data_IF_663130256562
#
_entry.id   IF_663130256562
#
_cell.length_a   1.000
_cell.length_b   1.000
_cell.length_c   1.000
_cell.angle_alpha   90.00
_cell.angle_beta   90.00
_cell.angle_gamma   90.00
#
_symmetry.space_group_name_H-M   'P 1'
#
loop_
_entity.id
_entity.type
_entity.pdbx_description
1 polymer ?
#
# COMPACT_ATOMS: atom_id res chain seq x y z
N UNK A 1 35.91 -29.38 -61.59
CA UNK A 1 36.85 -29.97 -60.22
C UNK A 1 36.69 -29.26 -59.26
N UNK A 2 36.07 -29.15 -57.94
CA UNK A 2 36.57 -29.00 -56.74
C UNK A 2 37.35 -27.49 -56.64
N UNK A 3 37.23 -26.14 -55.50
CA UNK A 3 36.42 -26.47 -54.08
C UNK A 3 35.86 -24.72 -54.05
N UNK A 4 34.48 -24.99 -53.52
CA UNK A 4 33.83 -24.33 -52.63
C UNK A 4 34.73 -23.93 -51.11
N UNK A 5 35.02 -22.94 -51.00
CA UNK A 5 35.37 -22.60 -49.56
C UNK A 5 34.23 -22.03 -48.86
N UNK A 6 33.74 -22.63 -47.76
CA UNK A 6 32.43 -22.40 -46.90
C UNK A 6 33.60 -21.41 -45.78
N UNK A 7 33.30 -20.13 -45.53
CA UNK A 7 33.75 -19.55 -44.46
C UNK A 7 32.70 -19.55 -43.36
N UNK A 8 32.55 -20.30 -42.40
CA UNK A 8 31.73 -20.33 -41.39
C UNK A 8 32.01 -19.21 -40.38
N UNK A 9 30.86 -18.29 -40.67
CA UNK A 9 31.14 -17.12 -39.51
C UNK A 9 30.50 -17.41 -38.02
N UNK A 10 31.55 -17.92 -37.07
CA UNK A 10 30.74 -18.04 -35.73
C UNK A 10 30.33 -16.83 -35.19
N UNK A 11 29.11 -16.26 -34.99
CA UNK A 11 28.33 -15.26 -34.42
C UNK A 11 28.40 -15.00 -32.91
N UNK A 12 29.52 -14.71 -32.40
CA UNK A 12 29.65 -15.09 -30.82
C UNK A 12 28.66 -14.20 -30.21
N UNK A 13 27.56 -14.72 -30.02
CA UNK A 13 26.36 -13.77 -29.21
C UNK A 13 26.76 -13.51 -27.46
N UNK A 14 27.21 -12.57 -27.57
CA UNK A 14 27.27 -12.44 -26.05
C UNK A 14 26.24 -11.62 -25.28
N UNK A 15 25.66 -12.98 -24.27
CA UNK A 15 24.53 -12.32 -23.57
C UNK A 15 24.53 -11.89 -22.20
N UNK A 16 24.84 -10.28 -22.66
CA UNK A 16 25.05 -9.31 -21.74
C UNK A 16 23.94 -10.13 -20.63
N UNK A 17 23.99 -10.87 -19.99
CA UNK A 17 22.49 -10.61 -18.58
C UNK A 17 23.18 -9.70 -17.70
N UNK A 18 22.42 -8.27 -17.93
CA UNK A 18 22.21 -7.13 -17.07
C UNK A 18 21.40 -7.78 -15.98
N UNK A 19 22.56 -8.75 -14.62
CA UNK A 19 21.80 -9.05 -13.47
C UNK A 19 22.10 -8.11 -12.40
N UNK A 20 21.14 -7.27 -12.40
CA UNK A 20 21.02 -6.66 -11.01
C UNK A 20 21.11 -7.79 -9.72
N UNK A 21 22.28 -8.05 -9.83
CA UNK A 21 22.52 -8.19 -7.88
C UNK A 21 22.28 -7.32 -7.34
N UNK A 22 21.34 -7.42 -6.47
CA UNK A 22 21.64 -6.73 -4.81
C UNK A 22 22.85 -6.24 -4.85
N UNK A 23 23.37 -4.94 -5.09
CA UNK A 23 24.88 -5.25 -4.50
C UNK A 23 24.44 -4.38 -2.91
N UNK A 24 25.06 -5.79 -2.57
CA UNK A 24 25.42 -5.96 -0.81
C UNK A 24 26.12 -4.75 -0.20
N UNK A 25 25.36 -3.97 0.67
CA UNK A 25 26.28 -2.83 1.30
C UNK A 25 27.62 -3.48 1.91
N UNK A 26 29.01 -2.94 0.84
CA UNK A 26 30.22 -3.72 1.79
C UNK A 26 30.54 -3.07 3.32
N UNK A 27 31.33 -3.91 4.04
CA UNK A 27 31.20 -3.85 5.74
C UNK A 27 30.44 -3.35 6.36
N UNK A 28 29.00 -3.77 6.13
CA UNK A 28 27.92 -3.15 6.92
C UNK A 28 27.90 -3.89 8.29
N UNK A 29 27.52 -3.25 9.07
CA UNK A 29 27.53 -3.82 10.67
C UNK A 29 27.13 -4.98 10.89
N UNK A 30 26.90 -6.00 11.81
CA UNK A 30 25.74 -7.24 12.22
C UNK A 30 24.62 -6.18 12.78
N UNK A 31 23.87 -6.80 12.01
CA UNK A 31 22.20 -6.54 12.24
C UNK A 31 21.72 -6.60 13.69
N UNK A 32 20.72 -6.22 14.27
CA UNK A 32 20.28 -6.60 15.61
C UNK A 32 19.57 -7.83 15.45
N UNK A 33 19.57 -8.26 16.52
CA UNK A 33 18.06 -9.74 16.35
C UNK A 33 16.57 -8.55 16.25
N UNK A 34 16.61 -9.10 15.72
CA UNK A 34 14.62 -8.70 15.73
C UNK A 34 13.49 -9.98 15.53
N UNK A 35 12.87 -9.51 17.02
CA UNK A 35 11.61 -10.54 17.51
C UNK A 35 10.19 -10.73 16.87
N UNK A 36 10.68 -11.05 15.45
CA UNK A 36 9.27 -10.71 14.71
C UNK A 36 9.35 -11.89 13.40
N UNK A 37 8.43 -12.03 12.65
CA UNK A 37 8.43 -13.63 12.02
C UNK A 37 8.71 -12.85 10.57
N UNK A 38 8.79 -11.41 10.27
CA UNK A 38 9.25 -10.88 9.03
C UNK A 38 9.81 -9.48 9.26
N UNK A 39 10.70 -9.26 8.45
CA UNK A 39 11.41 -7.57 8.72
C UNK A 39 11.96 -6.62 7.43
N UNK A 40 11.96 -5.62 6.88
CA UNK A 40 12.43 -5.11 6.11
C UNK A 40 12.92 -4.00 6.46
N UNK A 41 13.89 -3.70 6.71
CA UNK A 41 14.50 -1.68 6.42
C UNK A 41 15.33 -1.61 5.30
N UNK A 42 14.79 -0.34 4.85
CA UNK A 42 15.09 0.04 3.53
C UNK A 42 15.16 1.41 3.54
N UNK A 43 16.20 2.00 2.17
CA UNK A 43 16.57 3.18 2.09
C UNK A 43 15.39 4.11 1.20
N UNK A 44 15.26 5.27 1.48
CA UNK A 44 14.02 5.81 0.42
C UNK A 44 14.54 6.66 -0.48
N UNK A 45 15.27 6.96 -0.76
CA UNK A 45 15.99 7.57 -2.12
C UNK A 45 16.66 6.41 -2.69
N UNK A 46 17.34 5.03 -2.60
CA UNK A 46 17.68 3.99 -3.20
C UNK A 46 17.02 3.26 -3.47
N UNK A 47 16.02 2.55 -2.54
CA UNK A 47 15.11 1.45 -2.44
C UNK A 47 16.40 0.33 -1.87
N UNK A 48 17.58 0.39 -1.45
CA UNK A 48 18.53 -0.77 -1.21
C UNK A 48 17.76 -0.76 0.35
N UNK A 49 18.20 -2.50 0.30
CA UNK A 49 17.82 -3.11 1.61
C UNK A 49 19.31 -3.19 2.76
N UNK A 50 19.05 -2.51 3.88
CA UNK A 50 19.68 -2.50 4.74
C UNK A 50 19.92 -3.32 5.63
N UNK A 51 18.60 -4.23 5.91
CA UNK A 51 18.93 -5.48 6.72
C UNK A 51 17.47 -6.23 6.25
N UNK A 52 17.49 -7.73 6.21
CA UNK A 52 15.96 -8.18 5.85
C UNK A 52 16.08 -9.30 6.67
N UNK A 53 14.97 -9.97 7.11
CA UNK A 53 14.32 -11.45 7.42
C UNK A 53 13.38 -11.76 6.87
N UNK A 54 12.89 -12.69 6.10
CA UNK A 54 12.11 -13.79 5.63
C UNK A 54 11.35 -13.11 4.83
N UNK A 55 11.49 -12.06 4.22
CA UNK A 55 11.15 -11.08 3.85
C UNK A 55 9.83 -10.96 2.40
N UNK A 56 10.28 -12.27 2.10
CA UNK A 56 9.61 -12.60 0.73
C UNK A 56 8.15 -13.81 1.64
N UNK A 57 8.34 -14.60 2.43
CA UNK A 57 7.14 -14.77 3.06
C UNK A 57 6.28 -14.58 2.72
N UNK A 58 4.63 -15.04 2.25
CA UNK A 58 3.41 -14.42 1.99
C UNK A 58 3.11 -14.34 3.46
N UNK A 59 1.83 -12.92 3.77
CA UNK A 59 1.57 -13.17 5.04
C UNK A 59 0.48 -12.68 5.03
N UNK A 60 -0.92 -12.79 5.40
CA UNK A 60 -2.15 -11.72 5.08
C UNK A 60 -1.55 -10.43 5.73
N UNK A 61 -1.71 -9.62 5.28
CA UNK A 61 -1.52 -7.95 5.38
C UNK A 61 -2.76 -7.47 6.25
N UNK A 62 -3.76 -7.90 6.50
CA UNK A 62 -4.85 -7.31 7.24
C UNK A 62 -5.25 -5.69 6.69
N UNK A 63 -4.91 -4.88 8.04
CA UNK A 63 -5.11 -3.30 7.48
C UNK A 63 -4.42 -2.67 6.95
N UNK A 64 -3.13 -3.83 6.46
CA UNK A 64 -2.20 -2.93 5.94
C UNK A 64 -2.69 -3.27 4.34
N UNK A 65 -3.29 -4.01 4.00
CA UNK A 65 -4.01 -3.60 2.38
C UNK A 65 -4.40 -2.28 1.90
N UNK A 66 -4.72 -0.91 3.33
CA UNK A 66 -5.27 -0.12 2.52
C UNK A 66 -3.91 0.79 2.78
N UNK A 67 -2.87 0.63 2.08
CA UNK A 67 -1.85 1.21 1.94
C UNK A 67 -1.87 1.13 0.12
N UNK A 68 -2.39 -0.09 -0.44
CA UNK A 68 -2.43 0.09 -1.95
C UNK A 68 -4.11 0.23 -2.06
N UNK A 69 -4.84 0.79 -0.84
CA UNK A 69 -6.22 1.42 -1.25
C UNK A 69 -5.58 3.32 -1.49
N UNK A 70 -4.82 3.86 -0.36
CA UNK A 70 -4.71 4.66 -0.44
C UNK A 70 -3.79 5.19 -1.85
N UNK A 71 -2.61 3.79 -2.09
CA UNK A 71 -1.84 4.82 -3.18
C UNK A 71 -3.00 4.33 -4.73
N UNK A 72 -4.09 3.27 -4.78
CA UNK A 72 -4.69 3.78 -6.08
C UNK A 72 -5.64 5.39 -5.84
N UNK A 73 -5.80 5.98 -5.18
CA UNK A 73 -6.59 6.93 -4.51
C UNK A 73 -5.51 8.27 -4.99
N UNK A 74 -4.35 7.97 -4.22
CA UNK A 74 -3.16 9.29 -4.84
C UNK A 74 -3.06 8.93 -6.34
N UNK A 75 -2.64 7.72 -7.21
CA UNK A 75 -2.53 7.58 -7.91
C UNK A 75 -3.89 8.20 -9.39
N UNK A 76 -4.86 7.98 -8.40
CA UNK A 76 -6.45 8.71 -9.30
C UNK A 76 -6.24 10.39 -9.21
N UNK A 77 -5.79 11.03 -8.07
CA UNK A 77 -5.21 12.28 -8.18
C UNK A 77 -3.81 12.72 -9.12
N UNK A 78 -3.11 12.44 -8.84
CA UNK A 78 -1.85 12.32 -10.10
C UNK A 78 -2.46 12.39 -11.21
N UNK A 79 -2.99 11.60 -11.89
CA UNK A 79 -3.50 11.39 -12.93
C UNK A 79 -4.41 12.11 -13.44
N UNK A 80 -4.75 13.04 -12.83
CA UNK A 80 -6.00 14.41 -12.86
C UNK A 80 -7.26 13.21 -13.32
N UNK A 81 -7.96 12.28 -12.71
CA UNK A 81 -8.97 11.41 -13.00
C UNK A 81 -10.15 12.09 -11.76
N UNK A 82 -9.63 11.97 -10.58
CA UNK A 82 -10.34 12.89 -9.16
C UNK A 82 -9.28 14.32 -8.68
N UNK A 83 -9.97 14.69 -8.08
CA UNK A 83 -9.64 16.15 -7.25
C UNK A 83 -9.23 16.04 -5.84
N UNK A 84 -8.85 16.15 -4.93
CA UNK A 84 -9.10 15.81 -3.37
C UNK A 84 -10.61 17.04 -2.80
N UNK A 85 -10.82 18.05 -3.91
CA UNK A 85 -11.86 18.74 -3.70
C UNK A 85 -13.03 18.32 -4.18
N UNK A 86 -13.24 17.12 -4.61
CA UNK A 86 -14.13 16.61 -5.66
C UNK A 86 -15.32 16.29 -4.58
N UNK A 87 -16.93 15.95 -3.64
CA UNK A 87 -17.26 15.59 -3.87
C UNK A 87 -18.22 14.48 -3.89
N UNK A 88 -17.95 13.07 -3.00
CA UNK A 88 -18.25 11.98 -3.29
C UNK A 88 -19.58 12.25 -2.44
N UNK A 89 -20.73 11.21 -2.96
CA UNK A 89 -21.64 11.21 -2.08
C UNK A 89 -21.81 9.80 -1.66
N UNK A 90 -21.91 9.44 -0.03
CA UNK A 90 -21.85 8.01 0.54
C UNK A 90 -23.00 7.49 0.11
N UNK A 91 -22.38 6.22 -0.63
CA UNK A 91 -23.78 4.78 -0.56
C UNK A 91 -23.93 4.35 0.52
N UNK A 92 -25.14 3.51 0.12
CA UNK A 92 -25.41 2.81 1.16
C UNK A 92 -24.41 1.45 1.97
N UNK A 93 -23.25 1.09 0.95
CA UNK A 93 -22.75 -0.23 0.88
C UNK A 93 -21.24 0.61 2.08
N UNK A 94 -21.20 2.57 1.62
CA UNK A 94 -20.66 2.34 2.52
C UNK A 94 -20.50 2.79 3.95
N UNK A 95 -22.04 2.71 4.29
CA UNK A 95 -23.00 3.24 5.66
C UNK A 95 -23.07 1.43 6.56
N UNK A 96 -21.95 1.84 8.00
CA UNK A 96 -21.22 1.03 8.87
C UNK A 96 -23.09 0.17 9.69
N UNK A 97 -24.16 0.71 9.56
CA UNK A 97 -25.19 0.62 10.43
C UNK A 97 -26.08 -1.06 10.16
N UNK A 98 -25.68 -1.09 8.87
CA UNK A 98 -26.46 -2.33 8.30
C UNK A 98 -25.50 -2.99 7.60
N UNK A 99 -24.25 -3.12 7.52
CA UNK A 99 -23.46 -3.47 7.16
C UNK A 99 -22.57 -4.85 8.14
N UNK A 100 -22.72 -6.16 8.10
CA UNK A 100 -22.04 -6.70 9.45
C UNK A 100 -20.60 -6.76 9.05
N UNK A 101 -19.71 -6.55 7.79
CA UNK A 101 -18.26 -6.93 7.36
C UNK A 101 -17.77 -6.04 8.42
N UNK A 102 -18.83 -4.70 8.54
CA UNK A 102 -17.90 -3.83 8.98
C UNK A 102 -18.44 -3.72 10.71
N UNK A 103 -18.95 -4.81 11.42
CA UNK A 103 -18.82 -4.76 13.29
C UNK A 103 -17.81 -4.91 13.68
N UNK A 104 -17.26 -4.16 14.55
CA UNK A 104 -16.51 -4.20 15.11
C UNK A 104 -14.80 -3.56 14.51
N UNK A 105 -15.00 -3.10 13.51
CA UNK A 105 -13.89 -2.92 12.54
C UNK A 105 -13.25 -1.11 12.58
N UNK A 106 -12.61 -0.78 12.02
CA UNK A 106 -12.67 0.92 12.47
C UNK A 106 -13.33 1.92 11.44
N UNK A 107 -13.98 2.80 11.31
CA UNK A 107 -14.73 3.11 10.87
C UNK A 107 -14.49 5.17 10.70
N UNK A 108 -14.76 5.54 9.72
CA UNK A 108 -15.08 6.96 9.81
C UNK A 108 -16.32 7.73 10.10
N UNK A 109 -17.21 6.77 10.47
CA UNK A 109 -18.49 6.90 10.48
C UNK A 109 -19.09 7.58 9.67
N UNK A 110 -19.41 7.32 8.29
CA UNK A 110 -19.92 7.77 7.14
C UNK A 110 -21.25 7.58 7.38
N UNK A 111 -22.66 7.84 7.32
CA UNK A 111 -24.04 7.61 6.68
C UNK A 111 -24.39 7.80 5.31
N UNK A 112 -25.03 7.13 5.05
CA UNK A 112 -25.32 7.30 3.56
C UNK A 112 -26.21 8.71 3.41
N UNK A 113 -26.19 8.94 2.21
CA UNK A 113 -26.17 10.55 1.57
C UNK A 113 -25.26 11.68 2.65
N UNK A 114 -24.29 11.14 2.78
CA UNK A 114 -23.18 12.22 3.63
C UNK A 114 -22.34 12.72 2.02
N UNK A 115 -22.06 13.89 2.17
CA UNK A 115 -21.52 14.53 0.89
C UNK A 115 -20.33 14.91 1.43
N UNK A 116 -18.88 14.77 1.16
CA UNK A 116 -17.63 14.32 1.59
C UNK A 116 -16.49 14.43 0.80
N UNK A 117 -15.92 15.46 1.17
CA UNK A 117 -14.39 15.50 -0.18
C UNK A 117 -13.88 14.22 -0.02
N UNK A 118 -13.35 13.91 -1.32
CA UNK A 118 -12.10 13.12 -1.28
C UNK A 118 -10.66 13.46 -0.48
N UNK A 119 -10.36 14.56 -0.28
CA UNK A 119 -9.58 14.63 1.12
C UNK A 119 -9.74 14.27 2.15
N UNK A 120 -11.01 14.62 2.94
CA UNK A 120 -11.45 14.22 3.94
C UNK A 120 -11.81 12.50 4.32
N UNK A 121 -11.89 12.06 3.26
CA UNK A 121 -12.53 10.54 3.48
C UNK A 121 -11.04 9.53 2.62
N UNK A 122 -10.00 10.67 2.44
CA UNK A 122 -8.61 10.13 2.07
C UNK A 122 -8.26 9.74 3.55
N UNK A 123 -8.15 11.33 4.76
CA UNK A 123 -8.24 11.24 5.83
C UNK A 123 -8.78 10.00 7.06
N UNK A 124 -10.28 9.59 6.43
CA UNK A 124 -10.73 9.05 7.56
C UNK A 124 -10.03 7.46 6.54
N UNK A 125 -9.55 7.07 6.20
CA UNK A 125 -8.91 6.02 5.21
C UNK A 125 -7.27 5.83 5.88
N UNK A 126 -6.96 7.06 6.38
CA UNK A 126 -5.70 7.04 6.86
C UNK A 126 -5.73 7.13 8.35
N UNK A 127 -5.79 7.78 8.78
CA UNK A 127 -6.00 8.46 10.63
C UNK A 127 -6.88 7.47 11.19
N UNK A 128 -8.00 6.90 10.30
CA UNK A 128 -9.20 6.43 11.57
C UNK A 128 -8.79 4.89 11.25
N UNK A 129 -8.44 4.71 9.81
CA UNK A 129 -8.23 3.43 9.22
C UNK A 129 -9.70 3.00 8.47
N UNK A 130 -10.74 3.89 8.40
CA UNK A 130 -12.15 3.57 8.41
C UNK A 130 -12.06 2.66 6.61
N UNK A 131 -12.98 1.60 7.26
CA UNK A 131 -13.37 0.72 6.10
C UNK A 131 -14.64 0.68 5.14
N UNK A 132 -15.19 2.04 5.92
CA UNK A 132 -16.33 2.35 5.30
C UNK A 132 -15.79 3.75 4.32
N UNK A 133 -14.80 4.24 4.40
CA UNK A 133 -14.36 5.41 3.87
C UNK A 133 -13.49 4.81 1.96
N UNK A 134 -12.71 3.21 2.93
CA UNK A 134 -12.19 3.09 1.70
C UNK A 134 -13.37 2.35 0.30
N UNK A 135 -14.44 2.05 1.18
CA UNK A 135 -15.66 1.71 0.03
C UNK A 135 -16.45 3.01 -0.59
N UNK A 136 -16.60 4.37 0.17
CA UNK A 136 -17.01 5.18 -0.62
C UNK A 136 -15.60 5.80 -1.42
N UNK A 137 -14.55 5.55 -1.32
CA UNK A 137 -13.72 5.76 -2.17
C UNK A 137 -13.34 4.96 -3.57
N UNK A 138 -13.54 4.02 -3.72
CA UNK A 138 -13.46 2.65 -4.49
C UNK A 138 -14.97 2.42 -5.34
N UNK A 139 -16.00 3.34 -4.93
CA UNK A 139 -17.00 3.32 -5.38
C UNK A 139 -17.19 4.55 -6.47
N UNK A 140 -16.70 5.93 -5.47
CA UNK A 140 -15.90 6.68 -6.49
C UNK A 140 -15.14 6.83 -7.67
N UNK A 141 -14.44 6.16 -7.66
CA UNK A 141 -12.86 5.89 -8.37
C UNK A 141 -13.09 4.95 -9.36
N UNK A 142 -14.18 3.85 -9.51
CA UNK A 142 -14.01 3.00 -10.13
C UNK A 142 -15.50 2.23 -10.54
N UNK A 143 -16.14 2.95 -9.71
CA UNK A 143 -17.81 2.32 -10.06
C UNK A 143 -18.03 1.39 -8.99
N UNK A 144 -17.39 0.77 -8.38
CA UNK A 144 -17.67 -0.21 -7.43
C UNK A 144 -16.16 -0.79 -7.04
N UNK A 145 -16.63 -1.82 -5.88
CA UNK A 145 -15.51 -2.47 -4.82
C UNK A 145 -14.50 -3.81 -6.05
N UNK A 146 -14.71 -4.18 -6.96
CA UNK A 146 -14.25 -5.01 -7.14
C UNK A 146 -13.68 -4.48 -8.53
N UNK A 147 -13.98 -3.49 -9.14
CA UNK A 147 -13.48 -2.64 -10.04
C UNK A 147 -11.99 -2.42 -9.51
N UNK A 148 -12.20 -1.51 -8.15
CA UNK A 148 -11.01 -1.17 -7.67
C UNK A 148 -9.88 -1.71 -6.90
N UNK A 149 -10.79 -3.35 -7.04
CA UNK A 149 -9.73 -4.70 -6.07
C UNK A 149 -8.85 -4.88 -7.68
N UNK A 150 -9.41 -4.56 -8.91
CA UNK A 150 -8.45 -5.08 -9.93
C UNK A 150 -7.55 -3.76 -10.25
N UNK A 151 -7.62 -2.68 -10.29
CA UNK A 151 -6.77 -1.47 -10.16
C UNK A 151 -5.59 -2.09 -8.83
N UNK A 152 -6.32 -2.19 -7.62
CA UNK A 152 -5.19 -2.53 -6.55
C UNK A 152 -4.40 -3.44 -7.30
N UNK A 153 -4.53 -4.91 -7.79
CA UNK A 153 -4.26 -5.66 -8.28
C UNK A 153 -3.13 -5.10 -9.29
N UNK A 154 -3.13 -4.51 -10.12
CA UNK A 154 -2.50 -3.87 -11.52
C UNK A 154 -1.36 -3.26 -11.38
N UNK A 155 -2.30 -2.14 -9.76
CA UNK A 155 -0.70 -1.50 -9.42
C UNK A 155 0.57 -2.45 -8.65
N UNK A 156 0.02 -3.33 -7.70
CA UNK A 156 1.11 -4.17 -7.42
C UNK A 156 1.84 -5.04 -8.51
N UNK A 157 0.83 -5.58 -9.63
CA UNK A 157 2.09 -5.99 -10.71
C UNK A 157 2.96 -4.71 -11.56
N UNK A 158 2.51 -3.79 -11.91
CA UNK A 158 2.94 -2.20 -11.99
C UNK A 158 4.14 -2.34 -10.94
N UNK A 159 4.29 -2.21 -9.32
CA UNK A 159 5.27 -2.02 -8.87
C UNK A 159 6.09 -3.39 -8.91
N UNK A 160 5.81 -4.38 -9.32
CA UNK A 160 6.37 -5.73 -8.87
C UNK A 160 6.40 -6.16 -7.73
N UNK A 161 5.19 -5.85 -7.12
CA UNK A 161 4.99 -6.65 -5.65
C UNK A 161 4.26 -8.68 -6.04
N UNK A 162 5.51 -9.49 -6.18
CA UNK A 162 5.12 -10.51 -6.60
C UNK A 162 4.80 -11.48 -5.40
N UNK A 163 4.47 -10.86 -4.33
CA UNK A 163 4.07 -11.90 -3.28
C UNK A 163 2.77 -11.24 -3.08
N UNK A 164 2.19 -10.19 -3.75
CA UNK A 164 0.95 -9.51 -3.27
C UNK A 164 0.04 -10.17 -3.88
N UNK A 165 -1.39 -10.05 -3.42
CA UNK A 165 -2.55 -9.84 -3.78
C UNK A 165 -3.69 -9.88 -3.37
N UNK A 166 -4.54 -8.88 -3.58
CA UNK A 166 -5.93 -8.36 -3.01
C UNK A 166 -7.44 -8.94 -3.43
N UNK A 167 -8.21 -9.09 -2.66
CA UNK A 167 -9.60 -9.13 -2.40
C UNK A 167 -10.32 -8.32 -2.41
N UNK A 168 -10.31 -7.53 -1.44
CA UNK A 168 -11.05 -6.45 -0.66
C UNK A 168 -10.20 -5.07 -0.75
N UNK A 169 -11.37 -3.44 -0.96
CA UNK A 169 -11.00 -2.77 -0.73
C UNK A 169 -10.31 -2.15 0.76
N UNK A 170 -10.41 -3.00 1.96
CA UNK A 170 -10.03 -2.66 3.19
C UNK A 170 -9.61 -3.81 4.06
N UNK A 171 -9.22 -4.43 3.46
CA UNK A 171 -8.39 -6.19 3.71
C UNK A 171 -9.20 -6.71 5.20
N UNK A 172 -10.57 -6.64 5.44
CA UNK A 172 -11.51 -7.42 5.76
C UNK A 172 -11.77 -8.68 4.96
N UNK A 173 -12.48 -9.77 5.69
CA UNK A 173 -12.87 -11.14 4.88
C UNK A 173 -12.27 -11.49 3.73
N UNK A 174 -10.83 -11.60 3.49
CA UNK A 174 -9.92 -11.78 2.59
C UNK A 174 -9.27 -12.63 2.97
N UNK A 175 -9.53 -13.85 2.82
CA UNK A 175 -8.52 -15.48 3.31
C UNK A 175 -7.53 -15.37 2.27
N UNK A 176 -7.45 -15.08 1.00
CA UNK A 176 -6.80 -15.33 -0.05
C UNK A 176 -5.91 -14.25 -0.73
N UNK A 177 -5.97 -12.94 0.39
CA UNK A 177 -5.30 -12.17 0.07
C UNK A 177 -3.66 -12.19 0.83
N UNK A 178 -3.00 -11.56 0.38
CA UNK A 178 -1.56 -11.70 1.07
C UNK A 178 -0.76 -10.79 0.34
N UNK A 179 0.37 -10.17 0.98
CA UNK A 179 1.79 -9.58 0.70
C UNK A 179 2.83 -10.36 1.56
N UNK A 180 4.18 -9.32 1.19
CA UNK A 180 5.83 -9.90 1.84
C UNK A 180 5.83 -8.75 2.36
N UNK A 181 6.86 -8.75 3.61
CA UNK A 181 7.44 -7.51 4.04
C UNK A 181 8.43 -6.91 3.02
N UNK A 182 8.68 -7.54 2.21
CA UNK A 182 9.64 -6.75 1.06
C UNK A 182 8.34 -5.92 0.17
N UNK A 183 7.14 -6.58 -0.29
CA UNK A 183 6.32 -5.91 -1.20
C UNK A 183 5.60 -4.88 -0.40
N UNK A 184 5.38 -4.92 0.93
CA UNK A 184 5.23 -3.68 1.70
C UNK A 184 6.11 -2.70 1.86
N UNK A 185 7.00 -3.03 2.09
CA UNK A 185 8.55 -1.47 2.19
C UNK A 185 8.62 -0.70 0.56
N UNK A 186 8.53 -1.77 -0.25
CA UNK A 186 8.20 -1.00 -1.68
C UNK A 186 7.18 -0.49 -2.04
N UNK A 187 6.34 -0.66 -1.64
CA UNK A 187 4.93 0.31 -1.87
C UNK A 187 4.69 1.04 -1.01
N UNK A 188 5.28 0.97 0.13
CA UNK A 188 5.46 2.41 1.20
C UNK A 188 6.10 3.11 0.76
N UNK A 189 7.66 2.82 0.16
CA UNK A 189 8.12 3.93 -0.88
C UNK A 189 7.64 4.38 -1.99
N UNK A 190 6.99 4.05 -2.53
CA UNK A 190 6.02 4.02 -3.21
C UNK A 190 5.04 5.11 -2.83
N UNK A 191 4.47 5.09 -2.48
CA UNK A 191 3.27 6.21 -1.53
C UNK A 191 4.01 7.13 -0.83
N UNK A 192 5.33 7.23 -0.53
CA UNK A 192 6.36 8.34 0.09
C UNK A 192 6.35 9.31 -1.20
N UNK A 193 7.28 8.51 -2.18
CA UNK A 193 7.15 9.54 -3.67
C UNK A 193 6.13 9.84 -4.70
N UNK A 194 5.18 10.02 -3.44
CA UNK A 194 3.44 10.25 -4.77
C UNK A 194 3.15 11.59 -4.35
N UNK A 195 1.67 11.71 -4.11
CA UNK A 195 1.78 13.15 -4.07
C UNK A 195 1.85 13.56 -2.34
N UNK A 196 2.51 14.85 -2.62
CA UNK A 196 3.37 15.65 -1.09
C UNK A 196 2.03 15.46 0.03
N UNK A 197 1.08 16.15 -0.48
CA UNK A 197 0.38 16.48 0.09
C UNK A 197 -0.55 14.97 0.86
N UNK A 198 -0.71 14.03 -0.42
CA UNK A 198 -1.18 13.01 0.41
C UNK A 198 -0.36 12.15 1.36
N UNK A 199 1.11 11.86 1.36
CA UNK A 199 1.37 11.28 2.23
C UNK A 199 1.66 12.13 3.76
N UNK A 200 1.38 13.24 3.49
CA UNK A 200 1.58 13.96 4.51
C UNK A 200 0.27 13.84 5.69
N UNK A 201 -0.59 12.91 4.99
CA UNK A 201 -1.86 12.77 5.74
C UNK A 201 -1.31 11.82 6.56
N UNK A 202 -0.56 11.08 6.46
CA UNK A 202 -0.19 9.78 7.28
C UNK A 202 0.58 10.24 9.04
N UNK A 203 1.19 11.79 8.86
CA UNK A 203 1.57 12.27 10.49
C UNK A 203 0.58 12.86 10.89
N UNK A 204 -0.86 13.43 10.41
CA UNK A 204 -1.42 13.63 11.12
C UNK A 204 -2.52 12.66 12.62
N UNK A 205 -2.62 13.53 13.56
CA UNK A 205 -2.43 12.73 14.68
C UNK A 205 -3.69 12.26 15.03
N UNK A 206 -4.81 13.33 14.59
CA UNK A 206 -6.53 12.71 14.58
C UNK A 206 -7.28 13.55 13.37
N UNK A 207 -8.12 12.91 13.36
CA UNK A 207 -9.29 13.48 12.08
C UNK A 207 -10.25 13.58 13.35
N UNK A 208 -11.44 14.53 13.13
CA UNK A 208 -12.53 15.07 13.75
C UNK A 208 -13.86 14.93 12.48
N UNK A 209 -14.42 13.87 12.39
CA UNK A 209 -15.82 13.81 11.60
C UNK A 209 -17.05 13.19 12.13
N UNK A 210 -18.10 13.71 11.86
CA UNK A 210 -19.66 14.16 12.41
C UNK A 210 -19.24 13.78 14.34
N UNK A 211 -18.48 15.01 14.29
CA UNK A 211 -18.80 15.19 16.10
C UNK A 211 -17.81 14.14 16.58
N UNK A 212 -17.45 13.15 15.99
CA UNK A 212 -16.50 12.31 16.55
C UNK A 212 -14.63 11.97 16.43
N UNK A 213 -14.27 12.25 17.43
CA UNK A 213 -12.35 12.61 17.03
C UNK A 213 -11.91 11.67 17.49
N UNK A 214 -10.96 11.01 16.49
CA UNK A 214 -10.56 9.51 16.44
C UNK A 214 -8.61 10.18 16.71
N UNK A 215 -7.99 8.98 16.86
CA UNK A 215 -6.45 9.37 17.29
C UNK A 215 -5.79 8.50 15.67
N UNK A 216 -4.92 8.77 15.47
CA UNK A 216 -4.17 8.11 14.73
C UNK A 216 -3.47 6.72 15.26
N UNK A 217 -3.56 5.30 14.65
CA UNK A 217 -3.43 3.95 15.37
C UNK A 217 -1.87 3.99 15.25
N UNK A 218 -0.70 5.07 14.83
CA UNK A 218 0.33 4.66 14.61
C UNK A 218 0.92 5.71 15.56
N UNK A 219 1.56 4.37 16.69
CA UNK A 219 2.21 5.51 18.41
C UNK A 219 2.99 6.09 18.07
N UNK A 220 3.91 5.30 17.03
CA UNK A 220 5.14 6.18 16.71
C UNK A 220 5.45 7.87 16.28
N UNK A 221 4.14 8.57 15.72
CA UNK A 221 3.77 9.15 15.97
C UNK A 221 4.21 10.56 17.14
N UNK A 222 4.26 9.70 18.07
CA UNK A 222 4.48 10.92 18.95
C UNK A 222 5.41 10.39 20.05
N UNK A 223 6.72 9.95 19.32
CA UNK A 223 8.02 9.28 19.50
C UNK A 223 8.94 10.95 19.54
N UNK A 224 9.30 11.65 20.64
CA UNK A 224 10.35 12.35 20.45
C UNK A 224 11.80 12.43 20.00
N UNK A 225 12.26 10.96 20.39
CA UNK A 225 13.53 10.49 19.86
C UNK A 225 14.08 10.90 18.31
N UNK A 226 12.44 10.31 17.31
CA UNK A 226 13.23 10.33 15.86
C UNK A 226 11.71 10.89 15.57
N UNK A 227 12.20 11.57 14.13
CA UNK A 227 10.96 12.23 13.30
C UNK A 227 10.12 11.31 12.58
N UNK A 228 9.09 10.11 13.36
CA UNK A 228 8.20 9.11 12.72
C UNK A 228 7.28 10.18 11.97
N UNK A 229 6.67 9.90 10.53
CA UNK A 229 5.15 10.39 9.93
C UNK A 229 4.88 9.65 9.15
N UNK A 230 4.71 8.23 9.53
CA UNK A 230 4.08 6.82 8.89
C UNK A 230 4.66 6.09 9.03
N UNK A 231 3.58 4.46 8.31
CA UNK A 231 2.48 4.53 7.72
C UNK A 231 1.71 4.23 8.32
N UNK A 232 1.42 3.10 8.80
CA UNK A 232 0.02 2.15 9.28
C UNK A 232 0.74 1.18 10.14
N UNK A 233 -0.16 0.86 10.95
CA UNK A 233 -0.27 -0.61 12.08
C UNK A 233 -1.17 -1.42 11.75
N UNK A 234 -0.88 -2.64 11.85
CA UNK A 234 -2.36 -3.55 11.42
C UNK A 234 -2.24 -4.70 12.62
N UNK A 235 -2.79 -5.42 12.47
CA UNK A 235 -2.78 -6.65 13.00
C UNK A 235 -3.68 -7.64 12.70
N UNK A 236 -3.67 -8.99 12.41
CA UNK A 236 -3.54 -10.24 11.97
C UNK A 236 -4.08 -11.16 12.61
N UNK A 237 -5.21 -11.69 13.06
CA UNK A 237 -5.28 -12.80 14.31
C UNK A 237 -5.11 -13.73 13.86
N UNK A 238 -3.97 -14.71 14.82
CA UNK A 238 -3.51 -15.97 14.87
C UNK A 238 -1.94 -16.11 13.95
N UNK A 239 -1.62 -14.68 13.16
CA UNK A 239 0.00 -14.79 12.24
C UNK A 239 0.99 -14.26 12.77
#
# INVERSE_FOLDING_TARGET
MKRRLIIAASLFVFNLSSGFAAENIPFSPQPPEIHAGSWVLMDYTTGQILTAGNEHQQRNPASLTKLMTGYVVDRAIDSHRITPDDIVTVGRDAWAKDNPVFVGSSLMFLKEGDRVSVRDLSRGLIVDSGNDACVALADYIAGGQRQFVEMMNNYAEKLHLKDTHFETVHGLDAPGQHSSAYDLAVLSRAIIHGEPEFYHMYSEKSLTWNGITQQNRNGLLWDKTMNVDGLKTGHTSGA
#
